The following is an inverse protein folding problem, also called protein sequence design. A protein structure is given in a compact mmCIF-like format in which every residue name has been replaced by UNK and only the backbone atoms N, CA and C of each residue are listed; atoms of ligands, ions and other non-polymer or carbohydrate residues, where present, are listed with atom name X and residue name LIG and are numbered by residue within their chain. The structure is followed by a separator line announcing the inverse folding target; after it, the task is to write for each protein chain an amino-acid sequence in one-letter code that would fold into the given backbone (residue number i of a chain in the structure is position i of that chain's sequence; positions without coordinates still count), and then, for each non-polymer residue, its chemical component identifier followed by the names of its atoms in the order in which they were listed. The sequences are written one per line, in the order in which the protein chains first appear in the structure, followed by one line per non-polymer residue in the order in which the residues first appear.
data_IF_454134763031
#
_entry.id   IF_454134763031
#
_cell.length_a   1.000
_cell.length_b   1.000
_cell.length_c   1.000
_cell.angle_alpha   90.00
_cell.angle_beta   90.00
_cell.angle_gamma   90.00
#
_symmetry.space_group_name_H-M   'P 1'
#
loop_
_entity.id
_entity.type
_entity.pdbx_description
1 polymer ?
#
# COMPACT_ATOMS: atom_id res chain seq x y z
N UNK A 1 47.79 -11.04 -33.89
CA UNK A 1 47.00 -10.10 -34.19
C UNK A 1 45.26 -10.42 -33.62
N UNK A 2 45.14 -9.62 -32.64
CA UNK A 2 44.00 -9.15 -31.69
C UNK A 2 42.96 -8.29 -32.49
N UNK A 3 41.63 -9.29 -32.95
CA UNK A 3 40.98 -8.39 -33.73
C UNK A 3 39.59 -8.08 -32.75
N UNK A 4 39.54 -7.13 -31.91
CA UNK A 4 38.56 -6.50 -31.54
C UNK A 4 37.33 -6.20 -32.16
N UNK A 5 36.04 -6.78 -31.40
CA UNK A 5 35.02 -6.36 -32.41
C UNK A 5 34.20 -5.91 -31.05
N UNK A 6 34.11 -4.21 -30.62
CA UNK A 6 33.67 -4.23 -29.86
C UNK A 6 32.03 -4.26 -30.20
N UNK A 7 31.51 -5.21 -29.15
CA UNK A 7 29.82 -5.43 -28.86
C UNK A 7 29.59 -3.49 -28.14
N UNK A 8 28.83 -3.11 -28.82
CA UNK A 8 28.23 -2.01 -27.99
C UNK A 8 27.05 -2.19 -27.44
N UNK A 9 27.03 -2.34 -25.67
CA UNK A 9 25.76 -2.55 -24.97
C UNK A 9 24.84 -1.24 -25.04
N UNK A 10 23.58 -1.97 -25.33
CA UNK A 10 22.52 -0.76 -25.34
C UNK A 10 22.18 -0.17 -26.00
N UNK A 11 21.59 -0.64 -27.63
CA UNK A 11 21.00 0.55 -28.65
C UNK A 11 19.92 -0.30 -29.11
N UNK A 12 18.77 -0.84 -28.52
CA UNK A 12 17.79 -1.64 -29.11
C UNK A 12 16.35 -0.37 -29.60
N UNK A 13 16.87 0.11 -30.56
CA UNK A 13 15.54 0.93 -31.55
C UNK A 13 14.52 -0.02 -31.08
N UNK A 14 13.08 0.30 -30.93
CA UNK A 14 12.07 -0.11 -30.74
C UNK A 14 10.76 1.36 -30.60
N UNK A 15 10.43 1.91 -30.78
CA UNK A 15 9.39 3.13 -31.41
C UNK A 15 8.57 2.41 -32.29
N UNK A 16 7.20 1.54 -31.99
CA UNK A 16 6.36 1.00 -32.77
C UNK A 16 5.38 1.72 -32.11
N UNK A 17 4.56 3.01 -32.99
CA UNK A 17 3.35 3.42 -32.63
C UNK A 17 1.94 2.84 -32.60
N UNK A 18 2.15 1.94 -31.13
CA UNK A 18 0.82 1.42 -30.80
C UNK A 18 0.11 1.92 -29.10
N UNK A 19 -0.51 2.80 -29.11
CA UNK A 19 -0.94 3.19 -27.94
C UNK A 19 -2.15 2.57 -26.97
N UNK A 20 -1.12 1.41 -26.36
CA UNK A 20 -1.99 0.11 -25.05
C UNK A 20 -1.55 0.69 -24.30
N UNK A 21 -2.50 0.52 -23.43
CA UNK A 21 -1.93 0.61 -21.85
C UNK A 21 -1.57 -0.43 -21.20
N UNK A 22 -0.56 -0.98 -21.73
CA UNK A 22 -0.07 -2.01 -21.51
C UNK A 22 1.60 -1.91 -21.07
N UNK A 23 1.92 -2.20 -20.26
CA UNK A 23 3.33 -1.15 -19.44
C UNK A 23 4.25 -2.49 -19.89
N UNK A 24 5.30 -2.16 -20.59
CA UNK A 24 6.44 -2.88 -20.60
C UNK A 24 6.52 -3.53 -19.81
N UNK A 25 7.80 -4.79 -19.42
CA UNK A 25 8.54 -5.70 -18.63
C UNK A 25 8.64 -4.77 -17.08
N UNK A 26 8.96 -3.48 -17.11
CA UNK A 26 8.93 -3.33 -15.82
C UNK A 26 7.30 -1.90 -15.21
N UNK A 27 6.37 -2.65 -16.45
CA UNK A 27 5.13 -2.02 -15.78
C UNK A 27 5.24 -0.27 -16.36
N UNK A 28 4.18 0.34 -16.79
CA UNK A 28 3.57 1.63 -17.03
C UNK A 28 4.16 2.44 -15.85
N UNK A 29 5.09 3.95 -16.10
CA UNK A 29 5.00 5.29 -15.59
C UNK A 29 3.57 5.70 -15.48
N UNK A 30 3.23 6.51 -14.56
CA UNK A 30 1.95 7.00 -13.99
C UNK A 30 1.80 7.10 -12.59
N UNK A 31 0.88 8.00 -12.24
CA UNK A 31 0.85 8.59 -11.01
C UNK A 31 0.00 6.91 -10.03
N UNK A 32 -0.54 6.43 -10.99
CA UNK A 32 -0.91 4.92 -10.67
C UNK A 32 -0.29 4.12 -10.57
N UNK A 33 0.96 4.36 -10.77
CA UNK A 33 1.86 2.63 -10.31
C UNK A 33 2.41 2.30 -9.51
N UNK A 34 2.10 2.99 -8.30
CA UNK A 34 1.91 2.26 -7.08
C UNK A 34 0.76 1.37 -6.79
N UNK A 35 -0.53 1.72 -7.22
CA UNK A 35 -1.71 1.35 -7.52
C UNK A 35 -1.81 -0.12 -8.84
N UNK A 36 -0.59 -0.04 -9.89
CA UNK A 36 -1.04 -1.00 -10.51
C UNK A 36 -0.78 -2.53 -10.49
N UNK A 37 -0.78 -3.91 -11.67
CA UNK A 37 -0.88 -5.37 -11.45
C UNK A 37 0.52 -4.99 -10.53
N UNK A 38 2.09 -4.87 -10.86
CA UNK A 38 3.14 -5.20 -10.98
C UNK A 38 3.75 -4.66 -9.25
N UNK A 39 2.99 -3.40 -8.65
CA UNK A 39 3.87 -3.05 -7.66
C UNK A 39 2.51 -2.99 -6.44
N UNK A 40 1.47 -2.74 -7.01
CA UNK A 40 0.45 -2.95 -5.78
C UNK A 40 0.62 -3.77 -4.89
N UNK A 41 0.81 -5.16 -5.49
CA UNK A 41 0.53 -6.13 -4.30
C UNK A 41 2.31 -6.17 -3.62
N UNK A 42 3.12 -5.29 -3.85
CA UNK A 42 3.97 -5.10 -3.35
C UNK A 42 4.40 -4.70 -2.03
N UNK A 43 3.68 -3.18 -2.34
CA UNK A 43 3.74 -2.07 -1.15
C UNK A 43 2.53 -1.26 -0.64
N UNK A 44 1.55 -1.43 -1.83
CA UNK A 44 0.38 -0.66 -1.51
C UNK A 44 -0.97 -1.01 -0.56
N UNK A 45 -0.60 -2.20 0.44
CA UNK A 45 -1.94 -2.63 1.07
C UNK A 45 -2.06 -1.75 1.90
N UNK A 46 -1.03 -0.75 2.70
CA UNK A 46 -1.60 0.42 3.28
C UNK A 46 -1.45 1.38 3.58
N UNK A 47 -1.03 1.42 1.53
CA UNK A 47 -0.71 3.20 1.62
C UNK A 47 -2.10 3.87 1.56
N UNK A 48 -3.13 3.49 0.79
CA UNK A 48 -4.05 4.17 1.23
C UNK A 48 -4.27 4.83 2.69
N UNK A 49 -4.54 3.54 3.87
CA UNK A 49 -4.45 3.57 5.06
C UNK A 49 -3.75 5.12 5.00
N UNK A 50 -2.36 4.87 4.74
CA UNK A 50 -0.94 5.63 5.20
C UNK A 50 -1.64 7.47 4.74
N UNK A 51 -1.99 7.47 3.44
CA UNK A 51 -2.69 9.08 2.93
C UNK A 51 -3.82 9.38 3.65
N UNK A 52 -4.56 8.42 4.03
CA UNK A 52 -5.53 9.14 4.70
C UNK A 52 -5.55 9.69 6.16
N UNK A 53 -4.83 8.59 7.17
CA UNK A 53 -3.99 9.37 7.84
C UNK A 53 -3.15 10.72 8.20
N UNK A 54 -2.50 10.56 6.95
CA UNK A 54 -1.65 11.95 6.64
C UNK A 54 -2.68 13.00 6.99
N UNK A 55 -3.38 12.73 6.17
CA UNK A 55 -4.23 14.01 6.06
C UNK A 55 -5.32 14.10 7.18
N UNK A 56 -5.74 13.42 7.76
CA UNK A 56 -6.71 13.24 8.90
C UNK A 56 -5.73 13.97 10.01
N UNK A 57 -4.74 12.90 10.11
CA UNK A 57 -3.56 13.59 11.08
C UNK A 57 -3.01 15.11 11.19
N UNK A 58 -2.71 15.54 9.90
CA UNK A 58 -2.49 16.89 10.22
C UNK A 58 -3.60 17.56 10.12
N UNK A 59 -4.69 17.21 9.65
CA UNK A 59 -5.98 18.01 10.09
C UNK A 59 -6.05 18.48 11.53
N UNK A 60 -6.39 17.16 12.30
CA UNK A 60 -6.27 17.49 13.55
C UNK A 60 -4.85 18.30 14.23
N UNK A 61 -3.69 18.04 13.95
CA UNK A 61 -2.82 18.81 14.38
C UNK A 61 -2.47 20.29 13.95
N UNK A 62 -3.20 20.57 13.05
CA UNK A 62 -3.48 21.93 11.97
C UNK A 62 -3.19 23.26 12.92
N UNK A 63 -3.60 23.37 14.30
CA UNK A 63 -3.28 24.21 15.00
C UNK A 63 -2.28 24.64 15.97
N UNK A 64 -1.48 22.96 16.29
CA UNK A 64 -0.52 22.38 17.01
C UNK A 64 0.88 24.08 16.85
N UNK A 65 1.53 23.81 17.92
CA UNK A 65 2.68 24.58 17.85
C UNK A 65 3.61 24.46 16.30
N UNK A 66 4.40 25.17 16.03
CA UNK A 66 5.43 24.78 14.82
C UNK A 66 6.24 23.28 15.46
N UNK A 67 6.89 23.66 17.09
CA UNK A 67 7.16 22.78 17.65
C UNK A 67 6.88 21.40 17.86
N UNK A 68 5.21 21.50 17.57
CA UNK A 68 4.90 20.15 17.99
C UNK A 68 5.66 19.20 17.39
N UNK A 69 6.26 17.75 18.03
CA UNK A 69 6.70 16.50 17.72
C UNK A 69 5.94 15.93 16.74
N UNK A 70 4.40 15.81 16.96
CA UNK A 70 3.30 14.87 16.60
C UNK A 70 3.52 15.23 15.18
N UNK A 71 3.27 16.80 14.88
CA UNK A 71 2.92 17.07 13.23
C UNK A 71 4.41 17.10 12.93
N UNK A 72 5.47 17.61 13.61
CA UNK A 72 6.67 17.30 12.67
C UNK A 72 7.23 16.19 12.12
N UNK A 73 6.38 15.54 13.01
CA UNK A 73 6.85 13.73 12.43
C UNK A 73 5.91 13.63 11.34
N UNK A 74 4.67 13.47 11.05
CA UNK A 74 3.88 13.34 10.20
C UNK A 74 4.28 14.57 9.15
N UNK A 75 4.76 15.51 9.04
CA UNK A 75 5.29 16.42 7.98
C UNK A 75 6.58 15.42 7.40
N UNK A 76 7.42 14.80 8.23
CA UNK A 76 9.01 14.40 7.68
C UNK A 76 8.43 13.13 7.00
N UNK A 77 7.78 12.08 7.91
CA UNK A 77 7.44 10.85 7.39
C UNK A 77 6.51 11.04 6.44
N UNK A 78 5.29 11.67 6.00
CA UNK A 78 4.45 11.59 5.77
C UNK A 78 5.05 12.24 3.66
N UNK A 79 5.82 13.49 4.21
CA UNK A 79 6.21 14.02 3.55
C UNK A 79 7.33 13.13 2.09
N UNK A 80 8.32 12.64 2.67
CA UNK A 80 8.79 11.25 2.39
C UNK A 80 8.36 10.23 2.36
N UNK A 81 7.24 9.66 2.36
CA UNK A 81 6.68 9.00 2.08
C UNK A 81 5.76 9.42 0.34
N UNK A 82 5.64 10.43 0.55
CA UNK A 82 4.79 11.37 -0.51
C UNK A 82 5.72 11.55 -2.29
N UNK A 83 6.85 12.19 -1.56
CA UNK A 83 8.17 12.85 -2.25
C UNK A 83 8.82 11.03 -2.79
N UNK A 84 8.93 10.40 -2.44
CA UNK A 84 9.70 9.45 -2.74
C UNK A 84 8.50 8.21 -3.33
N UNK A 85 7.02 7.76 -2.68
CA UNK A 85 5.83 7.73 -3.81
C UNK A 85 5.71 8.32 -5.05
N UNK A 86 5.68 9.69 -5.33
CA UNK A 86 5.81 10.35 -6.84
C UNK A 86 7.29 9.66 -7.53
N UNK A 87 8.37 10.08 -6.73
CA UNK A 87 9.50 9.37 -7.82
C UNK A 87 9.96 8.78 -8.34
N UNK A 88 9.22 7.32 -7.23
CA UNK A 88 9.08 6.13 -8.03
C UNK A 88 7.91 5.98 -9.08
N UNK A 89 6.94 6.94 -8.74
CA UNK A 89 5.41 6.82 -9.89
C UNK A 89 5.64 7.32 -11.29
N UNK A 90 6.94 8.39 -11.21
CA UNK A 90 6.80 9.09 -12.21
C UNK A 90 8.07 8.79 -12.99
N UNK A 91 9.43 8.27 -12.24
CA UNK A 91 10.81 8.01 -12.85
C UNK A 91 10.68 6.78 -13.99
N UNK A 92 11.29 6.76 -15.02
CA UNK A 92 11.52 6.36 -16.25
C UNK A 92 12.48 5.64 -16.76
N UNK A 93 13.03 4.71 -17.58
CA UNK A 93 13.70 3.86 -17.97
C UNK A 93 13.44 2.64 -16.61
N UNK A 94 14.65 1.89 -16.15
CA UNK A 94 14.58 0.69 -15.67
C UNK A 94 14.15 0.91 -13.97
N UNK A 95 12.58 0.43 -13.61
CA UNK A 95 12.17 0.24 -13.09
C UNK A 95 12.09 -1.27 -12.14
N UNK A 96 11.88 -1.67 -10.90
CA UNK A 96 12.19 -2.89 -10.26
C UNK A 96 11.06 -2.79 -8.90
N UNK A 97 10.39 -3.77 -8.62
CA UNK A 97 9.29 -3.68 -7.89
C UNK A 97 10.06 -3.45 -6.61
N UNK A 98 11.28 -4.25 -5.90
CA UNK A 98 11.86 -4.19 -5.10
C UNK A 98 12.50 -2.96 -4.71
N UNK A 99 12.64 -1.78 -5.16
CA UNK A 99 12.69 -0.13 -4.87
C UNK A 99 11.38 0.10 -4.19
N UNK A 100 10.70 -0.54 -4.28
CA UNK A 100 9.47 0.36 -3.40
C UNK A 100 9.23 -0.57 -1.94
N UNK A 101 10.18 -1.39 -1.40
CA UNK A 101 10.19 -1.56 -0.32
C UNK A 101 11.05 -0.49 0.74
N UNK A 102 11.16 0.82 -0.15
CA UNK A 102 11.96 1.85 0.57
C UNK A 102 10.61 2.57 1.13
N UNK A 103 9.51 2.61 0.71
CA UNK A 103 8.16 3.20 1.00
C UNK A 103 7.93 2.33 2.52
N UNK A 104 8.11 1.57 2.49
CA UNK A 104 7.48 0.49 4.04
C UNK A 104 7.93 1.29 4.98
N UNK A 105 9.37 1.91 5.71
CA UNK A 105 9.46 2.66 7.02
C UNK A 105 8.14 4.24 6.93
N UNK A 106 7.86 4.97 5.89
CA UNK A 106 7.43 5.78 5.56
C UNK A 106 5.93 5.57 5.95
N UNK A 107 5.56 4.40 5.29
CA UNK A 107 3.79 3.97 5.62
C UNK A 107 3.50 3.19 7.13
N UNK A 108 4.89 2.62 7.51
CA UNK A 108 4.29 2.47 9.03
C UNK A 108 4.50 3.26 10.00
N UNK A 109 4.67 4.47 9.99
CA UNK A 109 5.46 5.47 10.70
C UNK A 109 4.42 6.46 10.46
N UNK A 110 3.36 6.44 9.50
CA UNK A 110 2.46 7.44 8.89
C UNK A 110 1.17 6.86 9.33
N UNK A 111 0.93 5.43 9.66
CA UNK A 111 0.17 4.66 9.76
C UNK A 111 -0.37 4.37 11.63
N UNK A 112 1.03 4.46 12.17
CA UNK A 112 0.94 3.91 13.65
C UNK A 112 0.51 5.50 14.31
N UNK A 113 1.28 6.77 13.54
CA UNK A 113 0.96 8.03 14.12
C UNK A 113 -0.37 8.16 14.15
N UNK A 114 -0.57 8.30 13.00
CA UNK A 114 -2.24 8.81 12.57
C UNK A 114 -3.09 7.81 13.21
N UNK A 115 -2.92 6.84 13.52
CA UNK A 115 -3.99 5.61 13.41
C UNK A 115 -4.15 5.98 15.24
N UNK A 116 -3.26 6.27 16.15
CA UNK A 116 -3.18 6.47 17.74
C UNK A 116 -3.52 7.82 18.02
N UNK A 117 -3.27 8.72 16.62
CA UNK A 117 -3.75 10.04 17.09
C UNK A 117 -5.47 10.02 16.93
N UNK A 118 -5.77 9.48 15.99
CA UNK A 118 -6.90 9.44 15.88
C UNK A 118 -7.77 8.41 16.87
N UNK A 119 -7.28 7.64 16.92
CA UNK A 119 -7.70 6.08 18.04
C UNK A 119 -8.02 7.36 19.30
N UNK A 120 -7.01 8.19 19.54
CA UNK A 120 -7.03 9.28 20.87
C UNK A 120 -8.22 9.83 21.01
N UNK A 121 -8.49 10.59 19.62
CA UNK A 121 -9.73 11.15 19.51
C UNK A 121 -11.07 10.55 18.98
N UNK A 122 -11.20 9.48 19.18
CA UNK A 122 -11.94 8.71 18.26
C UNK A 122 -13.73 9.01 19.20
N UNK A 123 -13.87 9.93 20.11
CA UNK A 123 -15.20 10.12 20.75
C UNK A 123 -15.46 11.73 19.96
N UNK A 124 -14.38 12.03 18.93
CA UNK A 124 -15.22 13.30 17.96
C UNK A 124 -15.36 12.55 16.60
N UNK A 125 -16.44 13.11 16.37
CA UNK A 125 -16.99 12.44 15.20
C UNK A 125 -16.39 12.35 13.98
N UNK A 126 -15.33 13.54 13.77
CA UNK A 126 -14.79 13.66 12.57
C UNK A 126 -13.19 12.40 12.63
N UNK A 127 -12.86 12.33 14.00
CA UNK A 127 -11.95 11.33 14.07
C UNK A 127 -12.41 10.07 13.81
N UNK A 128 -13.69 9.92 13.89
CA UNK A 128 -13.82 8.60 14.29
C UNK A 128 -14.53 8.22 12.58
N UNK A 129 -15.55 8.87 12.15
CA UNK A 129 -15.57 8.91 10.73
C UNK A 129 -14.07 8.78 9.80
N UNK A 130 -12.66 9.52 10.60
CA UNK A 130 -11.89 8.97 9.57
C UNK A 130 -11.12 7.95 9.35
N UNK A 131 -11.51 7.17 11.13
CA UNK A 131 -10.78 6.04 11.02
C UNK A 131 -11.63 4.77 10.37
N UNK A 132 -13.16 5.28 10.48
CA UNK A 132 -13.94 4.22 9.80
C UNK A 132 -13.73 4.03 8.19
N UNK A 133 -13.21 5.27 7.66
CA UNK A 133 -13.17 5.64 6.29
C UNK A 133 -12.14 5.10 5.50
N UNK A 134 -10.60 5.31 6.93
CA UNK A 134 -9.27 4.56 6.86
C UNK A 134 -9.34 2.94 6.77
N UNK A 135 -10.45 2.09 7.01
CA UNK A 135 -10.21 0.75 7.50
C UNK A 135 -11.13 0.43 6.24
N UNK A 136 -12.17 1.16 5.72
CA UNK A 136 -13.18 0.76 4.96
C UNK A 136 -12.22 0.35 3.62
N UNK A 137 -11.29 2.05 3.08
CA UNK A 137 -10.75 2.21 2.00
C UNK A 137 -9.93 1.22 1.87
N UNK A 138 -9.07 0.91 2.76
CA UNK A 138 -8.09 -0.56 2.98
C UNK A 138 -8.78 -1.33 2.98
N UNK A 139 -9.68 -2.10 3.35
CA UNK A 139 -10.36 -3.40 3.36
C UNK A 139 -10.94 -3.62 1.95
N UNK A 140 -11.20 -2.49 1.15
CA UNK A 140 -11.76 -2.50 -0.22
C UNK A 140 -10.62 -2.44 -1.23
N UNK A 141 -9.71 -2.09 -0.92
CA UNK A 141 -8.36 -1.89 -1.66
C UNK A 141 -7.80 -3.53 -1.35
N UNK A 142 -7.73 -3.72 -0.30
CA UNK A 142 -7.10 -5.46 0.14
C UNK A 142 -8.10 -6.30 -1.00
N UNK A 143 -9.54 -6.06 -1.19
CA UNK A 143 -10.29 -7.03 -1.61
C UNK A 143 -9.49 -6.54 -3.06
N UNK A 144 -9.59 -5.52 -3.96
CA UNK A 144 -9.20 -5.66 -5.06
C UNK A 144 -8.07 -6.26 -5.40
N UNK A 145 -6.26 -5.78 -4.63
CA UNK A 145 -5.07 -6.43 -4.78
C UNK A 145 -5.21 -7.94 -4.64
N UNK A 146 -6.15 -8.64 -3.05
CA UNK A 146 -6.30 -10.25 -3.55
C UNK A 146 -7.02 -10.66 -4.85
N UNK A 147 -8.10 -9.85 -5.32
CA UNK A 147 -9.21 -10.05 -6.37
C UNK A 147 -7.55 -10.31 -7.50
N UNK A 148 -6.60 -9.12 -8.01
CA UNK A 148 -5.53 -9.75 -8.82
C UNK A 148 -4.94 -11.13 -8.58
N UNK A 149 -5.21 -11.89 -7.79
CA UNK A 149 -4.60 -13.31 -7.19
C UNK A 149 -5.78 -14.43 -8.41
N UNK A 150 -6.88 -14.05 -8.58
CA UNK A 150 -7.90 -14.82 -9.32
C UNK A 150 -8.34 -16.19 -8.50
N UNK A 151 -7.51 -17.20 -8.32
CA UNK A 151 -7.71 -18.67 -7.63
C UNK A 151 -7.32 -18.79 -6.34
N UNK A 152 -6.15 -17.74 -5.93
CA UNK A 152 -5.69 -18.10 -4.53
C UNK A 152 -6.56 -17.64 -3.36
N UNK A 153 -6.67 -18.08 -2.68
CA UNK A 153 -7.86 -17.95 -1.56
C UNK A 153 -8.89 -17.39 -1.55
N UNK A 154 -9.52 -17.63 -2.74
CA UNK A 154 -10.67 -16.90 -3.50
C UNK A 154 -11.59 -16.29 -2.19
N UNK A 155 -12.09 -17.14 -1.16
CA UNK A 155 -12.75 -16.43 -0.04
C UNK A 155 -12.20 -15.26 0.87
N UNK A 156 -10.84 -15.27 0.87
CA UNK A 156 -9.97 -14.24 2.07
C UNK A 156 -10.37 -12.47 1.46
N UNK A 157 -10.75 -12.49 0.08
CA UNK A 157 -10.76 -11.12 -0.52
C UNK A 157 -12.56 -10.42 0.30
N UNK A 158 -13.38 -11.66 0.34
CA UNK A 158 -14.60 -11.39 0.57
C UNK A 158 -14.80 -11.41 1.98
N UNK A 159 -13.97 -12.02 2.87
CA UNK A 159 -13.82 -11.99 4.76
C UNK A 159 -12.78 -10.72 5.13
N UNK A 160 -12.57 -10.23 4.38
CA UNK A 160 -11.61 -9.08 4.65
C UNK A 160 -12.10 -7.97 4.35
N UNK A 161 -13.07 -7.43 2.99
CA UNK A 161 -14.29 -6.23 3.03
C UNK A 161 -14.95 -6.49 4.00
N UNK A 162 -15.74 -7.62 4.02
CA UNK A 162 -16.77 -7.94 5.03
C UNK A 162 -16.62 -7.63 6.72
N UNK A 163 -15.80 -8.37 6.83
CA UNK A 163 -14.74 -7.58 8.01
C UNK A 163 -14.27 -6.30 8.57
N UNK A 164 -14.27 -5.51 7.44
CA UNK A 164 -13.28 -4.38 7.64
C UNK A 164 -14.81 -3.89 7.48
N UNK A 165 -15.37 -3.38 6.68
CA UNK A 165 -17.21 -2.35 6.87
C UNK A 165 -17.38 -3.04 7.67
N UNK A 166 -18.02 -4.41 8.47
CA UNK A 166 -17.98 -4.08 10.09
C UNK A 166 -17.64 -3.95 10.74
N UNK A 167 -16.25 -3.65 10.75
CA UNK A 167 -15.48 -2.96 12.17
C UNK A 167 -16.10 -1.21 11.80
N UNK A 168 -15.71 -0.91 10.51
CA UNK A 168 -15.89 0.48 10.41
C UNK A 168 -17.23 0.63 10.61
N UNK A 169 -18.39 0.53 10.35
CA UNK A 169 -19.71 0.70 10.94
C UNK A 169 -19.43 0.72 13.02
N UNK A 170 -18.47 -0.42 13.49
CA UNK A 170 -17.87 -0.59 14.19
C UNK A 170 -17.49 1.02 15.45
N UNK A 171 -16.76 1.37 14.17
CA UNK A 171 -16.16 2.73 14.76
C UNK A 171 -16.57 4.05 15.04
N UNK A 172 -17.58 4.15 14.14
CA UNK A 172 -18.68 5.02 14.21
C UNK A 172 -19.74 5.10 15.46
N UNK A 173 -19.57 4.07 16.38
CA UNK A 173 -20.60 3.72 17.75
C UNK A 173 -19.50 3.57 18.37
N UNK A 174 -18.45 3.99 18.53
CA UNK A 174 -17.52 3.87 19.70
C UNK A 174 -17.87 4.69 21.09
N UNK A 175 -18.69 5.35 20.79
CA UNK A 175 -19.23 6.86 21.95
C UNK A 175 -20.43 5.17 22.67
N UNK A 176 -21.08 4.65 21.85
CA UNK A 176 -22.60 3.66 22.81
C UNK A 176 -21.89 2.64 22.96
N UNK A 177 -20.82 2.33 22.63
CA UNK A 177 -20.48 0.98 22.84
C UNK A 177 -19.64 0.64 24.68
N UNK A 178 -20.05 -0.52 24.68
CA UNK A 178 -18.85 -0.76 26.36
C UNK A 178 -17.48 -0.75 26.06
N UNK A 179 -16.71 -0.54 26.85
CA UNK A 179 -15.36 -0.83 26.80
C UNK A 179 -14.80 -2.50 26.05
N UNK A 180 -15.81 -3.39 25.87
CA UNK A 180 -15.03 -4.64 25.43
C UNK A 180 -15.50 -4.97 23.79
N UNK A 181 -16.60 -4.12 23.92
CA UNK A 181 -17.08 -3.28 22.08
C UNK A 181 -15.92 -2.92 21.24
N UNK A 182 -15.52 -2.13 22.09
CA UNK A 182 -14.54 -1.05 21.27
C UNK A 182 -13.48 -1.37 21.07
N UNK A 183 -13.11 -2.25 22.27
CA UNK A 183 -11.61 -3.46 21.80
C UNK A 183 -11.85 -4.51 20.87
N UNK A 184 -13.14 -4.82 20.31
CA UNK A 184 -13.56 -6.08 19.52
C UNK A 184 -13.64 -5.18 18.20
N UNK A 185 -13.92 -4.14 18.64
CA UNK A 185 -14.02 -3.05 17.06
C UNK A 185 -12.40 -3.25 16.37
N UNK A 186 -11.59 -2.53 17.20
CA UNK A 186 -9.97 -2.22 17.29
C UNK A 186 -9.97 -3.52 16.64
N UNK A 187 -9.38 -4.70 17.43
CA UNK A 187 -9.19 -5.63 17.10
C UNK A 187 -9.58 -6.36 15.48
N UNK A 188 -11.03 -5.88 15.11
CA UNK A 188 -11.28 -6.76 13.81
C UNK A 188 -10.95 -5.94 12.53
N UNK A 189 -11.14 -4.23 13.19
CA UNK A 189 -10.27 -3.34 12.45
C UNK A 189 -8.81 -3.85 11.37
N UNK A 190 -8.07 -4.20 13.13
CA UNK A 190 -6.28 -4.64 12.61
C UNK A 190 -6.65 -5.70 12.06
N UNK A 191 -7.39 -6.55 11.93
CA UNK A 191 -7.21 -8.29 11.22
C UNK A 191 -7.67 -7.71 10.23
N UNK A 192 -8.54 -6.43 10.04
CA UNK A 192 -9.56 -6.45 8.54
C UNK A 192 -8.40 -6.29 7.70
N UNK A 193 -7.44 -5.01 8.46
CA UNK A 193 -6.38 -4.51 7.46
C UNK A 193 -5.08 -5.16 7.33
N UNK A 194 -4.81 -6.04 8.15
CA UNK A 194 -3.27 -6.54 8.28
C UNK A 194 -3.75 -8.13 7.25
N UNK A 195 -5.09 -8.67 7.48
CA UNK A 195 -5.22 -10.31 7.00
C UNK A 195 -4.43 -10.33 5.26
N UNK A 196 -5.11 -9.16 4.50
CA UNK A 196 -4.22 -9.32 3.44
C UNK A 196 -2.74 -8.87 3.22
N UNK A 197 -1.84 -8.41 3.65
CA UNK A 197 -0.88 -8.46 3.16
C UNK A 197 0.32 -9.63 4.00
N UNK A 198 -0.70 -9.95 5.40
CA UNK A 198 0.01 -10.90 6.22
C UNK A 198 -0.20 -12.42 5.40
N UNK A 199 -1.39 -12.99 4.57
CA UNK A 199 -1.57 -13.54 3.41
C UNK A 199 -0.35 -13.92 2.43
N UNK A 200 -0.42 -12.56 2.09
CA UNK A 200 0.86 -12.60 0.78
C UNK A 200 2.11 -12.60 1.48
N UNK A 201 2.60 -12.06 2.60
CA UNK A 201 3.68 -12.51 3.17
C UNK A 201 3.97 -13.74 3.72
N UNK A 202 3.19 -14.81 4.04
CA UNK A 202 3.26 -16.05 4.03
C UNK A 202 3.17 -16.96 2.96
N UNK A 203 2.19 -16.62 1.71
CA UNK A 203 2.68 -17.28 0.38
C UNK A 203 4.28 -16.85 -0.11
N UNK A 204 4.79 -15.44 -0.04
CA UNK A 204 6.04 -15.48 -0.45
C UNK A 204 7.16 -16.45 0.83
N UNK A 205 6.95 -16.21 1.38
CA UNK A 205 8.06 -17.03 2.40
C UNK A 205 7.99 -18.53 2.49
N UNK A 206 6.94 -19.26 1.96
CA UNK A 206 6.75 -20.44 1.50
C UNK A 206 6.51 -20.71 -0.20
N UNK A 207 7.31 -19.89 -0.65
CA UNK A 207 7.14 -20.41 -2.27
C UNK A 207 8.95 -19.64 -2.19
N UNK A 208 9.48 -20.97 -2.91
CA UNK A 208 10.72 -20.82 -3.45
C UNK A 208 10.91 -19.70 -4.78
N UNK A 209 11.82 -18.90 -4.58
CA UNK A 209 12.29 -18.22 -4.91
C UNK A 209 13.80 -18.26 -6.17
N UNK A 210 13.53 -17.73 -7.37
CA UNK A 210 14.56 -18.23 -8.73
C UNK A 210 14.92 -16.83 -9.58
N UNK A 211 16.13 -16.90 -9.87
CA UNK A 211 15.99 -15.34 -10.72
C UNK A 211 16.39 -14.23 -10.47
N UNK A 212 16.39 -13.17 -10.99
CA UNK A 212 17.24 -12.01 -10.50
C UNK A 212 15.81 -11.07 -9.96
N UNK A 213 14.87 -11.00 -10.43
CA UNK A 213 13.60 -10.35 -10.32
C UNK A 213 12.59 -11.58 -9.26
N UNK A 214 12.34 -10.92 -8.42
CA UNK A 214 11.82 -11.80 -6.75
C UNK A 214 10.21 -10.59 -6.75
N UNK A 215 9.18 -11.42 -6.96
CA UNK A 215 7.76 -10.35 -6.10
C UNK A 215 7.26 -11.26 -5.33
N UNK A 216 6.56 -10.45 -4.38
CA UNK A 216 5.75 -11.04 -2.98
C UNK A 216 4.69 -11.40 -3.50
N UNK A 217 4.57 -12.69 -3.20
CA UNK A 217 2.99 -13.20 -2.93
C UNK A 217 2.40 -14.31 -4.14
N UNK A 218 1.23 -14.63 -4.53
CA UNK A 218 0.70 -15.40 -5.33
C UNK A 218 1.16 -15.18 -6.59
N UNK A 219 1.03 -16.09 -7.73
CA UNK A 219 1.14 -15.07 -9.07
C UNK A 219 -0.25 -14.14 -9.05
N UNK A 220 0.02 -12.91 -9.85
CA UNK A 220 -0.89 -12.12 -9.97
C UNK A 220 -1.31 -11.81 -11.71
N UNK A 221 -2.15 -12.01 -12.20
CA UNK A 221 -2.63 -11.86 -13.71
C UNK A 221 -2.11 -10.51 -14.13
N UNK A 222 -1.52 -10.57 -14.90
CA UNK A 222 -1.09 -9.16 -15.76
C UNK A 222 0.01 -8.67 -14.75
N UNK A 223 0.63 -9.00 -13.72
CA UNK A 223 2.08 -8.78 -13.51
C UNK A 223 3.05 -9.57 -14.25
N UNK A 224 3.84 -8.74 -15.22
CA UNK A 224 4.84 -8.86 -16.28
C UNK A 224 5.80 -10.19 -15.80
N UNK A 225 6.74 -10.34 -16.89
CA UNK A 225 7.63 -12.08 -16.50
C UNK A 225 8.70 -11.54 -15.37
N UNK A 226 8.16 -11.74 -14.33
CA UNK A 226 9.02 -12.16 -12.99
C UNK A 226 9.31 -13.49 -12.71
N UNK A 227 10.05 -13.27 -12.26
CA UNK A 227 11.10 -14.73 -11.50
C UNK A 227 10.05 -15.21 -10.42
N UNK A 228 9.40 -16.44 -10.27
CA UNK A 228 8.88 -16.69 -8.84
C UNK A 228 10.62 -16.98 -7.81
#
# INVERSE_FOLDING_TARGET
PFGGRGGAPFGGRGGGPFGGRGGGPFGGSGIDRMFSETAGGQISWLLPAALILLVAGLVVTRKASRTDVQRAALVAWGGSLLVTGVVFSLMSGIFHEYYTVALAPYIAAVVAIGAVLLWRNRTQRAASIALAATVAVTAVWSYVLLGRAGDWLPWLKWAVVAAGLLAAVGLLVTTVLPRRGVRAVAVLALAAVLAGPVAWTVSTVRTPHTGAIVTAGPAVQGAGFGGR
#
